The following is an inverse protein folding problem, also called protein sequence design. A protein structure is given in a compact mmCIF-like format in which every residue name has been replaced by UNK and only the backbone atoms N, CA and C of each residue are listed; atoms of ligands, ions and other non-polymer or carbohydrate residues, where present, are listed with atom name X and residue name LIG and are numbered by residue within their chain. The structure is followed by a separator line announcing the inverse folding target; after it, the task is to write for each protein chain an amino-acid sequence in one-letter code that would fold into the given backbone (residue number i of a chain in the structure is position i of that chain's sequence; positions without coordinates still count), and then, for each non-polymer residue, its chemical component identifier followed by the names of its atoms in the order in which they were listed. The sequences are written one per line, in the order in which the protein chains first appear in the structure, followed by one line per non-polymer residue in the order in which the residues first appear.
data_IF_399296292800
#
_entry.id   IF_399296292800
#
_cell.length_a   1.000
_cell.length_b   1.000
_cell.length_c   1.000
_cell.angle_alpha   90.00
_cell.angle_beta   90.00
_cell.angle_gamma   90.00
#
_symmetry.space_group_name_H-M   'P 1'
#
loop_
_entity.id
_entity.type
_entity.pdbx_description
1 polymer ?
#
# COMPACT_ATOMS: atom_id res chain seq x y z
N UNK A 1 -6.46 7.81 2.54
CA UNK A 1 -7.51 8.45 3.56
C UNK A 1 -8.38 7.62 4.18
N UNK A 2 -8.81 6.71 4.07
CA UNK A 2 -9.32 5.65 5.11
C UNK A 2 -8.49 4.96 6.43
N UNK A 3 -7.04 5.00 5.92
CA UNK A 3 -5.99 4.40 6.90
C UNK A 3 -5.80 5.72 7.69
N UNK A 4 -5.99 7.09 7.24
CA UNK A 4 -5.70 8.69 8.10
C UNK A 4 -7.05 8.40 9.31
N UNK A 5 -8.04 7.84 9.01
CA UNK A 5 -9.26 8.23 10.04
C UNK A 5 -9.52 6.88 11.29
N UNK A 6 -9.10 5.63 10.28
CA UNK A 6 -9.31 4.51 10.92
C UNK A 6 -8.26 4.43 12.08
N UNK A 7 -8.82 3.83 13.26
CA UNK A 7 -7.31 3.99 14.34
C UNK A 7 -6.20 2.67 14.18
N UNK A 8 -7.15 2.01 13.16
CA UNK A 8 -5.73 0.48 12.57
C UNK A 8 -4.66 0.99 11.88
N UNK A 9 -3.57 0.68 13.26
CA UNK A 9 -2.03 1.08 12.12
C UNK A 9 -0.99 0.91 13.28
N UNK A 10 0.32 0.25 12.79
CA UNK A 10 0.95 0.26 13.89
C UNK A 10 1.58 1.12 14.70
N UNK A 11 2.84 1.49 15.95
CA UNK A 11 3.08 2.49 16.09
C UNK A 11 3.61 2.93 15.30
N UNK A 12 4.37 2.89 14.49
CA UNK A 12 5.28 3.71 12.95
C UNK A 12 4.12 4.87 12.80
N UNK A 13 3.00 4.39 12.28
CA UNK A 13 1.97 4.71 11.40
C UNK A 13 1.06 6.53 12.62
N UNK A 14 1.37 6.16 13.10
CA UNK A 14 0.70 6.93 14.62
C UNK A 14 1.32 8.42 14.42
N UNK A 15 2.83 8.68 14.62
CA UNK A 15 2.99 9.94 14.25
C UNK A 15 2.53 10.46 13.09
N UNK A 16 2.96 9.64 11.53
CA UNK A 16 2.07 9.98 10.65
C UNK A 16 0.42 10.47 10.40
N UNK A 17 -0.35 9.84 11.03
CA UNK A 17 -1.23 10.23 11.15
C UNK A 17 -2.41 11.16 12.09
N UNK A 18 -1.50 11.61 13.06
CA UNK A 18 -1.38 12.88 14.19
C UNK A 18 -1.05 13.71 12.96
N UNK A 19 0.18 13.98 12.59
CA UNK A 19 0.51 15.23 11.40
C UNK A 19 -0.23 15.45 10.48
N UNK A 20 -0.81 14.42 9.85
CA UNK A 20 -1.82 14.09 8.14
C UNK A 20 -3.24 14.97 9.08
N UNK A 21 -3.57 14.34 10.49
CA UNK A 21 -4.96 15.14 10.82
C UNK A 21 -4.92 16.43 10.57
N UNK A 22 -3.83 16.83 11.52
CA UNK A 22 -3.24 18.24 11.82
C UNK A 22 -3.52 19.05 10.23
N UNK A 23 -2.96 18.81 9.30
CA UNK A 23 -2.44 19.79 8.05
C UNK A 23 -4.27 19.32 7.07
N UNK A 24 -4.85 18.60 7.38
CA UNK A 24 -6.07 18.45 6.36
C UNK A 24 -6.86 19.94 7.06
N UNK A 25 -7.02 20.71 5.43
CA UNK A 25 -7.77 21.61 5.71
C UNK A 25 -9.32 21.63 5.82
N UNK A 26 -10.26 22.22 6.21
CA UNK A 26 -11.63 22.17 6.45
C UNK A 26 -11.93 21.85 5.41
N UNK A 27 -11.81 22.51 4.26
CA UNK A 27 -12.58 21.68 2.89
C UNK A 27 -12.72 20.37 2.72
N UNK A 28 -11.43 19.32 3.55
CA UNK A 28 -11.87 17.82 3.34
C UNK A 28 -12.81 17.50 4.33
N UNK A 29 -12.98 18.14 5.61
CA UNK A 29 -13.95 17.89 6.32
C UNK A 29 -15.08 16.75 6.47
N UNK A 30 -15.52 16.97 5.26
CA UNK A 30 -16.97 16.33 4.62
C UNK A 30 -16.51 14.58 4.70
N UNK A 31 -14.95 14.60 4.16
CA UNK A 31 -14.53 12.95 4.05
C UNK A 31 -14.79 12.01 5.45
N UNK A 32 -14.98 12.58 6.34
CA UNK A 32 -14.96 12.17 8.09
C UNK A 32 -16.67 11.68 7.85
N UNK A 33 -17.27 12.17 7.53
CA UNK A 33 -18.81 11.95 7.47
C UNK A 33 -19.14 10.60 6.67
N UNK A 34 -18.21 10.49 5.14
CA UNK A 34 -18.12 9.34 4.84
C UNK A 34 -17.85 7.90 5.22
N UNK A 35 -16.93 8.13 6.74
CA UNK A 35 -16.69 6.80 7.34
C UNK A 35 -17.13 6.85 8.60
N UNK A 36 -18.89 6.84 9.28
CA UNK A 36 -19.29 7.08 10.55
C UNK A 36 -18.65 5.97 11.21
N UNK A 37 -18.73 4.76 10.73
CA UNK A 37 -18.51 3.01 11.31
C UNK A 37 -17.30 2.73 11.04
N UNK A 38 -16.14 3.53 10.31
CA UNK A 38 -14.99 3.33 9.79
C UNK A 38 -14.65 2.71 8.79
N UNK A 39 -15.93 2.43 8.20
CA UNK A 39 -16.01 1.49 6.58
C UNK A 39 -16.60 2.69 5.34
N UNK A 40 -15.78 2.86 4.93
CA UNK A 40 -16.52 3.77 3.78
C UNK A 40 -17.31 3.38 2.79
N UNK A 41 -18.16 4.23 1.69
CA UNK A 41 -19.23 3.41 0.87
C UNK A 41 -17.95 3.24 -0.39
N UNK A 42 -18.36 1.71 -0.87
CA UNK A 42 -17.17 0.96 -1.51
C UNK A 42 -17.26 1.79 -2.95
N UNK A 43 -18.53 2.40 -3.53
CA UNK A 43 -17.97 3.47 -4.50
C UNK A 43 -17.32 4.43 -4.65
N UNK A 44 -16.35 4.49 -3.50
CA UNK A 44 -15.65 5.59 -3.25
C UNK A 44 -13.89 4.67 -3.86
N UNK A 45 -13.88 3.43 -3.92
CA UNK A 45 -13.18 2.27 -4.22
C UNK A 45 -12.89 2.14 -5.18
N UNK A 46 -12.28 3.23 -6.29
CA UNK A 46 -12.15 2.99 -7.63
C UNK A 46 -11.09 2.80 -8.35
N UNK A 47 -10.38 2.20 -9.18
CA UNK A 47 -9.13 2.47 -9.62
C UNK A 47 -9.10 2.95 -11.01
N UNK A 48 -8.40 4.10 -11.25
CA UNK A 48 -8.32 4.75 -12.63
C UNK A 48 -6.88 4.99 -12.59
N UNK A 49 -6.52 5.66 -13.54
CA UNK A 49 -5.14 5.65 -14.40
C UNK A 49 -4.71 6.81 -13.77
N UNK A 50 -5.61 8.24 -13.38
CA UNK A 50 -5.29 9.22 -13.44
C UNK A 50 -6.47 9.20 -12.07
N UNK A 51 -6.09 10.75 -11.22
CA UNK A 51 -6.88 11.15 -9.93
C UNK A 51 -8.23 11.87 -10.83
N UNK A 52 -7.93 12.58 -12.00
CA UNK A 52 -8.94 13.05 -12.59
C UNK A 52 -10.25 11.89 -13.09
N UNK A 53 -9.25 11.16 -13.67
CA UNK A 53 -10.35 9.39 -13.62
C UNK A 53 -11.17 9.27 -13.00
N UNK A 54 -9.97 8.59 -11.51
CA UNK A 54 -10.84 8.44 -10.68
C UNK A 54 -12.34 8.91 -9.94
N UNK A 55 -11.97 10.21 -10.14
CA UNK A 55 -13.13 11.03 -9.76
C UNK A 55 -14.46 11.18 -10.55
N UNK A 56 -14.03 11.41 -11.86
CA UNK A 56 -15.18 11.07 -13.01
C UNK A 56 -15.88 9.65 -13.02
N UNK A 57 -14.95 8.40 -12.40
CA UNK A 57 -15.82 6.85 -12.13
C UNK A 57 -16.45 7.58 -10.55
N UNK A 58 -16.15 8.19 -9.78
CA UNK A 58 -16.92 7.81 -8.51
C UNK A 58 -18.16 8.84 -9.00
N UNK A 59 -18.24 10.02 -9.41
CA UNK A 59 -19.01 10.64 -9.81
C UNK A 59 -20.27 10.06 -11.44
N UNK A 60 -19.48 9.23 -12.04
CA UNK A 60 -20.14 8.01 -12.83
C UNK A 60 -21.37 7.00 -11.95
N UNK A 61 -20.70 7.03 -10.52
CA UNK A 61 -21.61 5.70 -10.10
C UNK A 61 -23.06 5.90 -10.50
N UNK A 62 -23.80 4.54 -10.69
CA UNK A 62 -25.19 4.61 -10.82
C UNK A 62 -25.59 5.21 -9.37
N UNK A 63 -26.71 5.68 -9.38
CA UNK A 63 -27.39 6.14 -8.32
C UNK A 63 -28.34 5.46 -7.20
N UNK A 64 -28.20 4.04 -8.07
CA UNK A 64 -28.78 2.97 -7.48
C UNK A 64 -27.70 2.19 -6.01
N UNK A 65 -26.67 2.35 -6.65
CA UNK A 65 -25.42 1.99 -5.72
C UNK A 65 -25.16 2.90 -4.93
N UNK A 66 -24.99 4.55 -4.65
CA UNK A 66 -24.80 5.35 -4.14
C UNK A 66 -26.00 5.35 -3.32
N UNK A 67 -27.21 5.16 -3.41
CA UNK A 67 -28.16 5.16 -2.30
C UNK A 67 -27.89 3.68 -1.27
N UNK A 68 -27.48 2.61 -2.01
CA UNK A 68 -27.66 1.31 -1.07
C UNK A 68 -26.54 1.47 -0.72
N UNK A 69 -25.48 1.89 -0.99
CA UNK A 69 -23.90 1.93 0.18
C UNK A 69 -24.04 3.17 0.69
N UNK A 70 -24.74 4.27 1.09
CA UNK A 70 -25.04 5.14 1.71
C UNK A 70 -25.89 4.54 3.08
N UNK A 71 -26.97 3.66 2.72
CA UNK A 71 -27.93 3.51 3.69
C UNK A 71 -27.11 2.19 4.08
N UNK A 72 -26.35 1.15 3.78
CA UNK A 72 -24.89 0.09 4.53
C UNK A 72 -24.01 0.96 5.36
N UNK A 73 -23.57 2.02 4.86
CA UNK A 73 -22.73 3.07 5.90
C UNK A 73 -23.24 3.84 7.12
N UNK A 74 -24.49 4.22 7.44
CA UNK A 74 -25.27 4.87 7.46
C UNK A 74 -26.17 4.19 8.90
N UNK A 75 -26.88 3.08 8.31
CA UNK A 75 -27.51 2.41 9.43
C UNK A 75 -28.60 3.01 9.96
N UNK A 76 -28.10 2.89 11.35
CA UNK A 76 -28.81 3.97 12.54
C UNK A 76 -28.44 5.07 12.73
N UNK A 77 -27.16 5.28 12.61
CA UNK A 77 -26.06 6.58 12.75
C UNK A 77 -26.98 8.13 11.98
N UNK A 78 -27.25 9.16 12.97
CA UNK A 78 -27.59 10.21 11.86
C UNK A 78 -27.04 10.98 10.59
N UNK A 79 -27.93 10.87 9.84
CA UNK A 79 -27.38 11.41 8.57
C UNK A 79 -27.12 12.58 8.45
N UNK A 80 -25.48 13.57 7.77
CA UNK A 80 -25.79 14.89 7.90
C UNK A 80 -26.43 15.42 6.14
N UNK A 81 -26.43 16.63 6.76
CA UNK A 81 -27.75 17.04 5.52
C UNK A 81 -27.00 17.09 4.19
N UNK A 82 -25.41 16.85 4.01
CA UNK A 82 -24.97 16.95 2.64
C UNK A 82 -24.69 15.67 2.32
N UNK A 83 -24.74 14.36 3.20
CA UNK A 83 -24.99 13.02 2.60
C UNK A 83 -26.66 12.27 2.19
N UNK A 84 -27.57 13.42 2.98
CA UNK A 84 -28.68 13.25 2.36
C UNK A 84 -29.03 13.80 0.96
N UNK A 85 -28.33 15.05 0.73
CA UNK A 85 -27.54 15.58 -0.75
C UNK A 85 -27.59 14.96 -1.84
N UNK A 86 -26.30 13.89 -1.11
CA UNK A 86 -25.64 12.92 -2.05
C UNK A 86 -26.76 11.64 -2.45
N UNK A 87 -27.46 11.26 -1.74
CA UNK A 87 -28.12 10.08 -1.58
C UNK A 87 -29.37 10.49 -2.66
N UNK A 88 -29.84 11.89 -2.47
CA UNK A 88 -30.39 12.35 -3.55
C UNK A 88 -30.42 13.06 -4.75
N UNK A 89 -28.75 12.34 -5.46
CA UNK A 89 -28.36 12.85 -6.55
C UNK A 89 -27.82 14.52 -6.48
N UNK A 90 -28.18 15.22 -5.54
CA UNK A 90 -28.20 16.10 -5.74
C UNK A 90 -26.37 16.57 -6.09
N UNK A 91 -26.66 17.70 -7.03
CA UNK A 91 -25.01 18.12 -7.65
C UNK A 91 -24.10 18.74 -6.32
N UNK A 92 -24.78 19.92 -6.10
CA UNK A 92 -24.33 20.72 -4.65
C UNK A 92 -23.34 19.52 -3.85
N UNK A 93 -24.25 18.59 -3.18
CA UNK A 93 -23.76 17.02 -2.49
C UNK A 93 -22.12 16.73 -3.73
N UNK A 94 -22.26 16.43 -4.71
CA UNK A 94 -21.56 15.60 -5.39
C UNK A 94 -20.21 17.09 -5.70
N UNK A 95 -20.43 18.17 -5.54
CA UNK A 95 -19.33 19.13 -6.00
C UNK A 95 -18.50 19.34 -4.36
N UNK A 96 -19.33 19.07 -3.49
CA UNK A 96 -19.05 19.19 -1.80
C UNK A 96 -17.85 17.98 -1.78
N UNK A 97 -18.32 16.18 -2.35
CA UNK A 97 -17.50 15.39 -2.44
C UNK A 97 -16.10 15.62 -3.02
N UNK A 98 -16.36 15.79 -4.18
CA UNK A 98 -14.76 16.40 -4.92
C UNK A 98 -13.82 17.52 -4.32
N UNK A 99 -14.66 18.19 -4.28
CA UNK A 99 -13.68 19.69 -3.40
C UNK A 99 -12.63 18.51 -2.06
N UNK A 100 -13.66 17.95 -1.19
CA UNK A 100 -13.45 17.57 -0.50
C UNK A 100 -12.00 16.12 -0.39
N UNK A 101 -12.47 15.93 -1.57
CA UNK A 101 -11.60 14.71 -2.28
C UNK A 101 -10.43 15.06 -2.77
N UNK A 102 -10.26 16.35 -3.66
CA UNK A 102 -9.25 17.16 -3.96
C UNK A 102 -8.61 17.67 -2.96
N UNK A 103 -9.04 18.47 -2.38
CA UNK A 103 -8.19 18.87 -0.87
C UNK A 103 -7.34 17.97 0.06
N UNK A 104 -7.84 16.96 0.39
CA UNK A 104 -7.08 15.87 0.66
C UNK A 104 -6.14 15.06 -0.16
N UNK A 105 -6.44 14.94 -1.19
CA UNK A 105 -5.17 14.66 -2.39
C UNK A 105 -4.12 16.27 -2.27
N UNK A 106 -4.34 16.84 -2.17
CA UNK A 106 -3.67 18.10 -2.43
C UNK A 106 -2.54 18.05 -1.06
N UNK A 107 -2.94 18.18 -0.14
CA UNK A 107 -2.22 18.19 1.25
C UNK A 107 -1.52 16.48 1.53
N UNK A 108 -2.33 15.45 1.06
CA UNK A 108 -1.61 14.25 1.61
C UNK A 108 -1.16 13.36 0.91
N UNK A 109 -1.36 13.41 -0.70
CA UNK A 109 -0.59 12.83 -1.78
C UNK A 109 -0.16 13.49 -2.48
N UNK A 110 -0.42 14.14 -3.25
CA UNK A 110 0.12 15.45 -4.01
C UNK A 110 1.88 15.57 -3.91
N UNK A 111 2.11 15.85 -2.40
CA UNK A 111 3.65 16.18 -2.16
C UNK A 111 4.35 14.49 -2.04
N UNK A 112 4.18 13.30 -2.26
CA UNK A 112 4.73 12.25 -2.12
C UNK A 112 4.47 11.35 -3.38
N UNK A 113 3.26 12.21 -3.86
CA UNK A 113 2.97 11.53 -5.34
C UNK A 113 4.53 10.85 -5.75
N UNK A 114 5.30 11.23 -6.48
CA UNK A 114 6.70 11.06 -7.54
C UNK A 114 6.91 9.38 -6.49
N UNK A 115 7.05 9.73 -5.08
CA UNK A 115 7.54 8.82 -4.16
C UNK A 115 6.24 7.47 -3.88
N UNK A 116 5.20 8.01 -3.88
CA UNK A 116 4.03 6.57 -4.27
C UNK A 116 4.33 5.96 -5.24
N UNK A 117 4.52 6.73 -6.86
CA UNK A 117 4.54 6.14 -8.39
C UNK A 117 5.99 5.26 -8.20
N UNK A 118 7.00 6.01 -7.59
CA UNK A 118 8.32 4.51 -7.93
C UNK A 118 7.99 3.91 -6.91
N UNK A 119 7.30 3.83 -5.96
CA UNK A 119 7.35 2.66 -5.01
C UNK A 119 6.28 1.60 -5.77
N UNK A 120 5.24 2.00 -6.25
CA UNK A 120 4.37 1.58 -6.92
C UNK A 120 4.98 0.61 -8.31
N UNK A 121 6.14 1.06 -9.15
CA UNK A 121 6.60 1.09 -9.93
C UNK A 121 8.10 -0.37 -9.50
N UNK A 122 8.00 -0.24 -8.70
CA UNK A 122 9.09 -1.50 -8.25
C UNK A 122 8.21 -2.49 -7.54
N UNK A 123 7.41 -2.33 -6.78
CA UNK A 123 6.13 -3.37 -6.46
C UNK A 123 6.19 -4.36 -7.67
N UNK A 124 5.42 -3.84 -8.64
CA UNK A 124 4.66 -4.10 -9.97
C UNK A 124 6.15 -5.01 -10.76
N UNK A 125 7.01 -4.01 -10.49
CA UNK A 125 8.91 -5.22 -11.42
C UNK A 125 8.58 -6.05 -10.09
N UNK A 126 9.16 -6.16 -9.30
CA UNK A 126 8.93 -7.06 -8.47
C UNK A 126 8.43 -8.25 -8.97
N UNK A 127 6.64 -8.34 -8.17
CA UNK A 127 6.03 -9.23 -8.91
C UNK A 127 5.60 -9.69 -10.07
N UNK A 128 5.69 -8.74 -11.19
CA UNK A 128 6.05 -9.60 -12.47
C UNK A 128 6.95 -10.45 -12.64
N UNK A 129 8.09 -10.11 -12.13
CA UNK A 129 9.51 -10.78 -12.37
C UNK A 129 9.45 -11.99 -11.46
N UNK A 130 8.68 -12.21 -9.99
CA UNK A 130 8.42 -13.15 -9.59
C UNK A 130 7.40 -14.24 -10.46
N UNK A 131 6.38 -13.56 -10.90
CA UNK A 131 5.21 -14.50 -11.54
C UNK A 131 6.21 -14.78 -12.58
N UNK A 132 6.91 -14.77 -13.28
CA UNK A 132 7.59 -14.93 -15.16
C UNK A 132 8.53 -15.92 -15.05
N UNK A 133 9.28 -15.73 -13.15
CA UNK A 133 10.26 -16.70 -12.99
C UNK A 133 9.93 -17.85 -12.15
N UNK A 134 8.78 -17.69 -11.31
CA UNK A 134 8.14 -18.77 -10.78
C UNK A 134 6.62 -18.98 -10.49
N UNK A 135 6.08 -18.28 -11.15
CA UNK A 135 4.44 -19.13 -11.57
C UNK A 135 3.74 -17.87 -10.68
N UNK A 136 2.59 -17.91 -10.97
CA UNK A 136 1.46 -16.73 -10.08
C UNK A 136 1.20 -17.30 -8.97
N UNK A 137 1.51 -18.78 -8.39
CA UNK A 137 1.43 -19.18 -7.34
C UNK A 137 2.66 -18.73 -6.40
N UNK A 138 3.54 -18.60 -6.63
CA UNK A 138 5.18 -17.78 -5.92
C UNK A 138 4.30 -16.56 -5.32
N UNK A 139 3.68 -15.91 -6.72
CA UNK A 139 3.27 -14.20 -6.64
C UNK A 139 2.39 -13.67 -5.79
N UNK A 140 1.14 -14.52 -6.02
CA UNK A 140 0.33 -14.62 -4.61
C UNK A 140 0.79 -15.36 -3.18
N UNK A 141 1.41 -16.33 -2.82
CA UNK A 141 1.90 -16.85 -1.49
C UNK A 141 2.87 -15.57 -0.86
N UNK A 142 3.91 -14.80 -1.50
CA UNK A 142 4.36 -13.79 -1.26
C UNK A 142 3.59 -12.94 -0.89
N UNK A 143 2.61 -12.46 -1.33
CA UNK A 143 1.70 -11.30 -0.36
C UNK A 143 1.17 -11.48 0.46
N UNK A 144 0.84 -13.14 0.98
CA UNK A 144 0.18 -13.24 2.44
C UNK A 144 1.44 -14.13 3.30
N UNK A 145 2.07 -13.68 4.29
CA UNK A 145 2.74 -14.49 4.59
C UNK A 145 1.79 -15.64 5.11
N UNK A 146 2.26 -17.13 5.38
CA UNK A 146 1.73 -18.37 5.88
C UNK A 146 0.15 -18.57 5.09
N UNK A 147 0.41 -17.79 3.72
CA UNK A 147 -0.89 -18.26 2.65
C UNK A 147 -0.10 -19.55 1.88
N UNK A 148 -1.22 -20.12 1.12
CA UNK A 148 -1.39 -20.99 0.97
C UNK A 148 -2.44 -21.82 -0.58
N UNK A 149 -1.53 -21.58 -2.03
CA UNK A 149 -2.47 -21.67 -3.10
C UNK A 149 -2.39 -23.99 -3.58
N UNK A 150 -3.80 -24.08 -3.57
CA UNK A 150 -4.13 -25.20 -3.59
C UNK A 150 -5.15 -25.77 -4.13
N UNK A 151 -5.36 -26.66 -5.25
CA UNK A 151 -6.41 -26.47 -6.51
C UNK A 151 -7.22 -25.59 -6.85
N UNK A 152 -6.59 -24.30 -7.35
CA UNK A 152 -7.29 -22.75 -7.48
C UNK A 152 -7.85 -22.40 -6.51
N UNK A 153 -7.57 -22.85 -4.88
CA UNK A 153 -8.26 -22.15 -3.84
C UNK A 153 -6.79 -21.32 -3.10
N UNK A 154 -6.99 -20.21 -3.33
CA UNK A 154 -5.60 -19.17 -2.34
C UNK A 154 -6.60 -18.87 -1.22
N UNK A 155 -5.64 -19.17 -0.08
CA UNK A 155 -6.06 -19.37 1.35
C UNK A 155 -5.22 -18.50 2.04
N UNK A 156 -5.53 -17.78 2.43
CA UNK A 156 -4.54 -16.86 3.37
C UNK A 156 -5.11 -16.90 5.47
N UNK A 157 -4.18 -16.84 6.59
CA UNK A 157 -4.34 -16.22 7.76
C UNK A 157 -4.99 -14.78 8.04
N UNK A 158 -5.98 -15.02 8.17
CA UNK A 158 -6.60 -13.10 8.99
C UNK A 158 -7.48 -13.21 10.30
N UNK A 159 -7.38 -12.20 10.67
CA UNK A 159 -8.27 -12.08 11.65
C UNK A 159 -9.69 -11.15 11.83
N UNK A 160 -10.02 -11.81 10.46
CA UNK A 160 -11.47 -11.36 9.95
C UNK A 160 -12.27 -12.37 9.71
N UNK A 161 -13.75 -12.78 10.22
CA UNK A 161 -14.24 -13.66 9.56
C UNK A 161 -14.02 -14.23 8.71
N UNK A 162 -13.98 -15.86 8.44
CA UNK A 162 -14.03 -16.64 7.12
C UNK A 162 -14.73 -16.13 6.45
N UNK A 163 -14.15 -16.02 4.60
CA UNK A 163 -15.11 -15.89 3.70
C UNK A 163 -14.84 -16.28 2.68
N UNK A 164 -15.73 -17.03 1.52
CA UNK A 164 -15.29 -17.70 0.63
C UNK A 164 -15.01 -16.62 -0.62
N UNK A 165 -14.30 -16.37 -1.31
CA UNK A 165 -14.69 -15.29 -2.68
C UNK A 165 -14.30 -16.27 -4.29
N UNK A 166 -15.74 -16.21 -4.64
CA UNK A 166 -15.48 -17.08 -6.17
C UNK A 166 -15.45 -16.12 -7.45
N UNK A 167 -14.26 -16.16 -8.10
CA UNK A 167 -13.79 -15.38 -9.13
C UNK A 167 -14.30 -15.28 -10.37
N UNK A 168 -14.83 -16.11 -10.44
CA UNK A 168 -15.78 -16.72 -11.58
C UNK A 168 -15.81 -15.95 -12.99
N UNK A 169 -14.44 -16.09 -13.03
CA UNK A 169 -13.40 -15.17 -14.07
C UNK A 169 -13.15 -14.34 -13.98
N UNK A 170 -13.81 -13.42 -13.09
CA UNK A 170 -13.42 -12.04 -13.35
C UNK A 170 -12.53 -11.32 -13.12
N UNK A 171 -11.31 -12.14 -12.68
CA UNK A 171 -9.87 -12.09 -12.63
C UNK A 171 -9.84 -11.21 -10.59
N UNK A 172 -8.40 -10.90 -10.54
CA UNK A 172 -7.82 -10.45 -9.34
C UNK A 172 -7.17 -9.25 -9.23
N UNK A 173 -7.65 -8.19 -9.15
CA UNK A 173 -6.89 -6.64 -9.07
C UNK A 173 -5.58 -6.56 -8.00
N UNK A 174 -3.78 -7.06 -8.16
CA UNK A 174 -3.29 -6.87 -6.96
C UNK A 174 -3.15 -5.10 -6.54
N UNK A 175 -3.41 -4.47 -5.53
CA UNK A 175 -3.64 -3.02 -4.97
C UNK A 175 -2.32 -2.64 -4.53
N UNK A 176 -1.05 -2.60 -4.17
CA UNK A 176 -0.17 -2.27 -3.08
C UNK A 176 -0.27 -0.76 -2.53
N UNK A 177 -0.19 -1.21 -1.20
CA UNK A 177 -0.88 0.03 -0.26
C UNK A 177 0.69 0.57 0.54
N UNK A 178 1.18 1.65 0.45
CA UNK A 178 1.84 2.27 1.15
C UNK A 178 1.36 2.68 2.32
N UNK A 179 0.58 3.01 2.96
CA UNK A 179 -0.30 3.89 3.79
C UNK A 179 -1.06 3.01 5.21
N UNK A 180 -1.06 1.66 4.58
CA UNK A 180 -1.99 0.58 5.41
C UNK A 180 -0.96 -0.73 5.98
N UNK A 181 -0.75 -0.38 7.42
CA UNK A 181 0.55 -1.71 7.41
C UNK A 181 -0.39 -3.22 8.07
N UNK A 182 -1.68 -3.01 7.85
CA UNK A 182 -2.80 -4.26 8.90
C UNK A 182 -2.72 -4.83 6.70
N UNK A 183 -2.77 -6.38 7.19
CA UNK A 183 -2.99 -7.37 6.31
C UNK A 183 -3.49 -7.27 5.25
N UNK A 184 -3.68 -8.26 4.09
CA UNK A 184 -4.63 -7.75 3.17
C UNK A 184 -5.93 -7.90 3.26
N UNK A 185 -6.61 -6.79 2.56
CA UNK A 185 -8.12 -6.27 2.50
C UNK A 185 -8.52 -7.10 0.93
N UNK A 186 -9.27 -7.47 1.04
CA UNK A 186 -10.08 -8.26 -0.02
C UNK A 186 -11.54 -7.73 -0.43
N UNK A 187 -11.77 -6.58 -1.62
CA UNK A 187 -12.93 -6.39 -1.97
C UNK A 187 -13.21 -6.80 -2.75
N UNK A 188 -14.48 -7.30 -2.90
CA UNK A 188 -14.96 -8.14 -3.99
C UNK A 188 -16.72 -7.56 -4.36
N UNK A 189 -17.00 -6.98 -5.52
CA UNK A 189 -18.37 -6.55 -6.22
C UNK A 189 -18.34 -7.15 -6.89
N UNK A 190 -20.02 -7.27 -7.39
CA UNK A 190 -20.64 -8.10 -8.13
C UNK A 190 -20.43 -7.64 -9.56
N UNK A 191 -19.95 -8.51 -10.29
CA UNK A 191 -19.56 -7.84 -12.03
C UNK A 191 -18.41 -7.30 -12.20
N UNK A 192 -17.58 -6.95 -10.87
CA UNK A 192 -16.16 -6.47 -11.45
C UNK A 192 -14.97 -7.64 -11.01
N UNK A 193 -13.76 -6.83 -10.87
CA UNK A 193 -12.92 -7.99 -10.80
C UNK A 193 -12.33 -7.89 -8.81
N UNK A 194 -12.21 -8.68 -8.59
CA UNK A 194 -12.04 -8.40 -7.09
C UNK A 194 -10.58 -7.19 -6.94
N UNK A 195 -10.55 -6.80 -5.76
CA UNK A 195 -8.93 -6.19 -5.81
C UNK A 195 -8.80 -6.72 -4.37
N UNK A 196 -7.84 -6.75 -4.33
CA UNK A 196 -6.77 -7.50 -3.08
C UNK A 196 -5.75 -5.84 -2.53
N UNK A 197 -6.37 -5.74 -1.95
CA UNK A 197 -5.24 -4.12 -1.44
C UNK A 197 -4.42 -4.86 -0.15
N UNK A 198 -3.12 -4.81 -0.68
CA UNK A 198 -2.04 -5.70 0.35
C UNK A 198 -1.07 -4.07 0.84
N UNK A 199 -0.45 -4.60 2.07
CA UNK A 199 1.21 -3.53 2.15
C UNK A 199 2.24 -4.01 1.88
N UNK A 200 2.58 -2.64 0.92
CA UNK A 200 3.76 -2.78 0.27
C UNK A 200 4.78 -2.10 0.75
N UNK A 201 5.97 -1.44 0.36
CA UNK A 201 7.19 -1.06 0.23
C UNK A 201 7.87 -0.92 1.95
N UNK A 202 8.92 -0.02 1.83
CA UNK A 202 9.56 -0.42 3.55
C UNK A 202 8.73 -0.53 4.66
N UNK A 203 7.83 -0.35 4.81
CA UNK A 203 6.55 -0.57 5.92
C UNK A 203 6.72 0.78 6.68
N UNK A 204 6.79 1.74 6.08
CA UNK A 204 7.00 3.29 6.47
C UNK A 204 6.08 3.72 5.70
N UNK A 205 5.23 5.02 6.16
CA UNK A 205 4.43 5.81 5.22
C UNK A 205 5.37 6.65 4.38
N UNK A 206 5.22 7.04 2.99
CA UNK A 206 5.69 7.81 1.90
C UNK A 206 6.14 9.29 3.11
N UNK A 207 6.65 10.34 3.00
CA UNK A 207 6.68 11.22 3.94
C UNK A 207 7.53 12.66 2.78
N UNK A 208 6.59 13.98 2.33
CA UNK A 208 7.19 14.78 1.90
C UNK A 208 8.56 15.39 2.81
N UNK A 209 9.37 15.77 1.93
CA UNK A 209 10.64 16.40 2.76
C UNK A 209 11.40 15.40 3.69
N UNK A 210 10.93 14.21 4.24
CA UNK A 210 12.16 12.99 4.98
C UNK A 210 13.28 13.78 4.24
N UNK A 211 14.64 14.07 5.64
CA UNK A 211 15.45 14.39 5.15
C UNK A 211 16.22 13.23 4.65
N UNK A 212 16.89 13.58 3.31
CA UNK A 212 17.67 12.34 2.53
C UNK A 212 18.51 12.01 4.11
N UNK A 213 18.49 10.45 4.51
CA UNK A 213 19.00 10.32 5.74
C UNK A 213 20.67 10.28 4.91
N UNK A 214 21.78 11.26 5.37
CA UNK A 214 22.80 11.40 5.08
C UNK A 214 24.05 10.51 5.22
N UNK A 215 24.20 10.40 4.24
CA UNK A 215 25.44 8.95 4.32
C UNK A 215 26.51 9.41 5.74
N UNK A 216 26.47 10.38 6.46
CA UNK A 216 27.04 10.36 7.78
C UNK A 216 26.21 9.59 8.85
N UNK A 217 25.03 10.09 8.58
CA UNK A 217 23.77 9.47 9.61
C UNK A 217 23.46 8.12 9.73
N UNK A 218 23.62 7.15 8.37
CA UNK A 218 23.90 5.69 8.26
C UNK A 218 24.86 5.54 8.73
N UNK A 219 25.93 6.04 8.59
CA UNK A 219 27.53 5.51 9.23
C UNK A 219 27.52 5.56 10.26
N UNK A 220 27.14 6.36 11.15
CA UNK A 220 26.67 6.41 12.45
C UNK A 220 26.39 5.41 13.17
N UNK A 221 24.70 5.37 12.25
CA UNK A 221 24.22 3.88 13.14
C UNK A 221 24.72 2.31 12.65
N UNK A 222 25.11 2.45 11.58
CA UNK A 222 25.58 1.11 10.97
C UNK A 222 26.90 0.80 10.82
N UNK A 223 27.88 2.01 11.22
CA UNK A 223 29.56 1.47 10.53
C UNK A 223 29.19 1.59 9.45
N UNK A 224 30.91 2.65 9.04
CA UNK A 224 31.60 3.08 7.56
C UNK A 224 31.41 1.75 6.88
N UNK A 225 31.70 0.93 7.22
CA UNK A 225 31.89 -0.28 6.43
C UNK A 225 30.58 -1.30 6.12
N UNK A 226 29.90 -1.44 7.26
CA UNK A 226 28.67 -2.09 6.89
C UNK A 226 27.37 -1.11 5.74
N UNK A 227 27.91 -0.09 6.17
CA UNK A 227 27.33 1.21 5.08
C UNK A 227 27.54 1.21 3.73
N UNK A 228 28.77 0.58 3.12
CA UNK A 228 29.97 0.74 2.22
C UNK A 228 29.55 -0.33 1.64
N UNK A 229 29.17 -1.58 2.53
CA UNK A 229 28.66 -3.31 2.11
C UNK A 229 26.93 -3.15 1.67
N UNK A 230 26.75 -2.17 2.42
CA UNK A 230 24.89 -2.14 1.64
C UNK A 230 24.80 -1.77 0.28
N UNK A 231 25.82 -0.90 0.25
CA UNK A 231 26.00 0.14 -1.10
C UNK A 231 26.33 -0.63 -2.49
N UNK A 232 27.42 -1.96 -1.80
CA UNK A 232 27.80 -2.51 -2.98
C UNK A 232 26.72 -3.96 -2.90
N UNK A 233 26.02 -4.37 -2.27
CA UNK A 233 24.95 -4.93 -2.10
C UNK A 233 23.97 -4.75 -2.84
N UNK A 234 24.00 -3.26 -3.74
CA UNK A 234 22.88 -3.46 -4.17
C UNK A 234 22.95 -3.96 -5.48
N UNK A 235 24.09 -4.31 -5.98
CA UNK A 235 24.19 -5.76 -6.92
C UNK A 235 24.51 -7.20 -6.40
N UNK A 236 24.54 -7.93 -7.07
CA UNK A 236 24.52 -8.77 -6.77
C UNK A 236 26.07 -9.07 -6.78
N UNK A 237 26.77 -9.26 -5.46
CA UNK A 237 28.58 -9.98 -5.12
C UNK A 237 28.18 -10.89 -4.31
N UNK A 238 29.33 -11.95 -4.60
CA UNK A 238 30.10 -13.17 -4.12
C UNK A 238 30.98 -12.22 -2.28
N UNK A 239 30.89 -13.43 -1.46
CA UNK A 239 31.27 -12.79 -0.55
C UNK A 239 33.44 -12.13 -0.83
N UNK A 240 34.25 -13.23 -2.03
CA UNK A 240 35.59 -12.51 -2.03
C UNK A 240 35.39 -11.66 -2.57
N UNK A 241 33.99 -11.56 -3.73
CA UNK A 241 34.30 -9.36 -4.48
C UNK A 241 33.80 -8.90 -3.51
N UNK A 242 33.22 -8.68 -2.67
CA UNK A 242 32.76 -7.96 -1.39
C UNK A 242 33.68 -7.54 -0.51
N UNK A 243 34.60 -8.58 -0.12
CA UNK A 243 35.66 -8.22 0.77
C UNK A 243 37.32 -7.65 0.31
N UNK A 244 36.94 -7.81 -1.48
CA UNK A 244 38.13 -7.25 -2.07
C UNK A 244 37.56 -5.99 -1.96
N UNK A 245 36.33 -5.51 -3.15
CA UNK A 245 35.72 -4.43 -2.92
C UNK A 245 35.79 -3.26 -1.84
N UNK A 246 35.41 -3.96 -0.18
CA UNK A 246 35.74 -3.40 0.87
C UNK A 246 37.31 -2.82 1.80
N UNK A 247 38.24 -3.86 0.62
CA UNK A 247 39.80 -3.97 1.26
C UNK A 247 39.64 -4.51 2.70
N UNK A 248 38.56 -5.72 2.96
CA UNK A 248 38.28 -6.36 4.79
C UNK A 248 38.74 -7.83 4.35
N UNK A 249 38.94 -9.01 5.03
CA UNK A 249 38.95 -10.00 5.29
C UNK A 249 37.68 -11.14 4.39
N UNK A 250 37.72 -11.65 4.03
CA UNK A 250 36.91 -12.80 3.48
C UNK A 250 36.01 -13.28 5.00
N UNK A 251 35.84 -13.47 6.06
CA UNK A 251 35.68 -13.42 7.42
C UNK A 251 35.13 -12.38 7.82
N UNK A 252 35.28 -11.07 7.34
CA UNK A 252 35.00 -9.76 7.88
C UNK A 252 33.87 -9.55 7.01
N UNK A 253 33.85 -9.60 5.62
CA UNK A 253 33.07 -9.21 4.71
C UNK A 253 31.58 -10.23 4.96
N UNK A 254 31.94 -11.58 5.63
CA UNK A 254 31.02 -12.42 5.61
C UNK A 254 29.99 -12.36 6.46
N UNK A 255 30.82 -11.82 7.98
CA UNK A 255 30.35 -11.19 9.09
C UNK A 255 29.22 -9.77 8.60
N UNK A 256 29.78 -8.96 7.87
CA UNK A 256 28.83 -7.70 7.22
C UNK A 256 27.49 -8.05 6.83
N UNK A 257 27.99 -8.68 5.87
CA UNK A 257 26.77 -10.06 4.76
C UNK A 257 25.59 -10.53 5.54
N UNK A 258 26.31 -11.20 6.46
CA UNK A 258 25.57 -11.87 7.79
C UNK A 258 24.42 -10.88 8.62
N UNK A 259 25.36 -9.95 9.02
CA UNK A 259 24.07 -9.12 9.87
C UNK A 259 23.68 -8.43 8.83
N UNK A 260 23.87 -7.85 7.64
CA UNK A 260 22.34 -7.04 7.19
C UNK A 260 21.76 -7.98 6.76
N UNK A 261 22.16 -9.27 6.35
CA UNK A 261 20.73 -10.37 5.75
C UNK A 261 20.11 -10.47 7.04
N UNK A 262 20.56 -10.48 8.05
CA UNK A 262 20.06 -10.89 9.88
C UNK A 262 18.89 -9.58 10.05
N UNK A 263 19.21 -8.16 9.61
CA UNK A 263 18.69 -7.05 9.56
C UNK A 263 17.45 -7.08 8.65
N UNK A 264 17.24 -7.65 7.33
CA UNK A 264 16.85 -7.60 6.18
C UNK A 264 17.17 -7.09 5.04
N UNK A 265 18.54 -6.29 5.48
CA UNK A 265 18.70 -5.57 4.09
C UNK A 265 19.63 -6.11 3.32
N UNK A 266 19.44 -7.20 3.02
CA UNK A 266 20.20 -7.99 1.93
C UNK A 266 19.56 -9.46 1.84
N UNK A 267 20.29 -10.14 1.00
CA UNK A 267 19.37 -11.41 0.68
C UNK A 267 20.18 -12.59 0.20
N UNK A 268 20.08 -13.96 0.21
CA UNK A 268 21.43 -14.83 -0.41
C UNK A 268 20.50 -15.06 -1.56
N UNK A 269 21.33 -14.96 -2.86
CA UNK A 269 20.73 -15.68 -4.13
C UNK A 269 22.17 -16.60 -4.09
N UNK A 270 21.37 -17.63 -5.28
CA UNK A 270 22.46 -19.42 -5.48
C UNK A 270 22.83 -18.60 -7.12
N UNK A 271 24.26 -18.03 -7.53
CA UNK A 271 24.39 -17.57 -8.68
C UNK A 271 24.78 -19.57 -9.36
N UNK A 272 23.13 -19.41 -10.61
CA UNK A 272 24.17 -20.76 -11.04
C UNK A 272 24.43 -20.39 -11.99
N UNK A 273 25.87 -20.54 -12.47
CA UNK A 273 26.88 -20.73 -13.66
C UNK A 273 26.71 -21.19 -14.37
N UNK A 274 25.60 -21.21 -15.24
CA UNK A 274 26.02 -21.71 -17.01
C UNK A 274 26.92 -22.07 -17.99
N UNK A 275 27.63 -23.01 -17.62
CA UNK A 275 28.93 -22.89 -18.35
C UNK A 275 28.49 -23.44 -19.73
#
# INVERSE_FOLDING_TARGET
MTAAVTQRGGPLFAPWRGRILRSLPAASSPLADLVPAGRPPSFLDVIGDTMADSFEQIRATSPGLVRVELERVYGTVPVPRWIRGLHAGNEAAWRTLHRAQQAAFETVLAPVWSVVQDLHREEFTRYALTVAEHGVAAALTGLAPGSWLHEGVWEWPGTAPDRDVCLNGRGLILLPTFHHPAGPLLQDTPGHPAVLTYPAGPGLPPTAGAPVVSAEALAAILGRTRLDALRLLAEPHTTTSLARALRVSNATASSHAAALRSAGMATTGTVNRSV
#
